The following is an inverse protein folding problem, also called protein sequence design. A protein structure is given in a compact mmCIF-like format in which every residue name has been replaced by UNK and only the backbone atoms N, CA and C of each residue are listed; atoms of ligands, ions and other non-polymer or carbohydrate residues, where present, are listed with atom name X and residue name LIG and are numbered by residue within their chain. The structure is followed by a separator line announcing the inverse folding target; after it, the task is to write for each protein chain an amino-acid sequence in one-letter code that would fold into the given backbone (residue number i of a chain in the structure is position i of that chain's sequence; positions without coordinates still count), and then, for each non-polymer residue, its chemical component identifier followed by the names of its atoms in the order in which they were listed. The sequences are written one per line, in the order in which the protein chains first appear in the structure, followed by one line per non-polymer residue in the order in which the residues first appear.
data_IF_321867945071
#
_entry.id   IF_321867945071
#
_cell.length_a   1.000
_cell.length_b   1.000
_cell.length_c   1.000
_cell.angle_alpha   90.00
_cell.angle_beta   90.00
_cell.angle_gamma   90.00
#
_symmetry.space_group_name_H-M   'P 1'
#
loop_
_entity.id
_entity.type
_entity.pdbx_description
1 polymer ?
#
# COMPACT_ATOMS: atom_id res chain seq x y z
N UNK A 1 2.78 23.50 -13.80
CA UNK A 1 3.10 22.13 -13.34
C UNK A 1 3.02 22.12 -12.01
N UNK A 2 1.86 21.47 -11.34
CA UNK A 2 1.87 21.33 -10.21
C UNK A 2 2.96 20.75 -9.34
N UNK A 3 3.91 21.61 -8.25
CA UNK A 3 4.42 21.43 -7.17
C UNK A 3 3.55 20.21 -5.99
N UNK A 4 3.74 19.54 -5.04
CA UNK A 4 3.22 19.19 -4.00
C UNK A 4 4.44 18.83 -3.30
N UNK A 5 4.02 19.91 -2.24
CA UNK A 5 5.09 19.81 -0.71
C UNK A 5 4.87 18.32 -0.22
N UNK A 6 5.93 17.73 0.53
CA UNK A 6 6.21 16.73 1.18
C UNK A 6 4.99 16.33 2.64
N UNK A 7 4.52 17.53 2.64
CA UNK A 7 3.30 16.88 3.52
C UNK A 7 2.44 16.87 2.92
N UNK A 8 1.94 17.61 1.61
CA UNK A 8 0.67 17.06 0.89
C UNK A 8 0.74 15.99 0.44
N UNK A 9 2.13 15.23 -0.31
CA UNK A 9 2.46 13.84 -0.48
C UNK A 9 2.08 13.31 0.40
N UNK A 10 2.76 12.89 2.18
CA UNK A 10 2.27 12.26 3.15
C UNK A 10 1.38 12.34 3.26
N UNK A 11 -0.03 13.52 3.64
CA UNK A 11 -1.21 13.40 3.63
C UNK A 11 -2.15 12.44 2.74
N UNK A 12 -1.33 12.62 1.29
CA UNK A 12 -2.22 11.80 0.01
C UNK A 12 -2.35 10.76 0.30
N UNK A 13 -0.86 10.14 0.96
CA UNK A 13 -0.45 8.50 0.65
C UNK A 13 -1.26 7.86 2.61
N UNK A 14 -1.39 8.45 3.12
CA UNK A 14 -1.90 8.13 3.90
C UNK A 14 -3.32 8.28 4.52
N UNK A 15 -4.22 9.24 3.62
CA UNK A 15 -5.52 9.09 3.10
C UNK A 15 -5.94 7.99 2.47
N UNK A 16 -4.64 7.64 1.75
CA UNK A 16 -5.15 6.75 0.62
C UNK A 16 -5.00 5.05 1.19
N UNK A 17 -3.51 5.10 2.11
CA UNK A 17 -3.74 3.95 2.76
C UNK A 17 -4.85 3.62 4.20
N UNK A 18 -5.16 4.43 4.56
CA UNK A 18 -6.59 4.56 5.77
C UNK A 18 -7.65 3.90 4.68
N UNK A 19 -8.25 4.20 3.50
CA UNK A 19 -9.27 4.16 2.79
C UNK A 19 -8.75 2.39 2.29
N UNK A 20 -7.71 1.78 1.73
CA UNK A 20 -7.57 1.06 1.09
C UNK A 20 -7.67 -0.27 2.30
N UNK A 21 -7.06 -0.01 3.45
CA UNK A 21 -7.17 -0.80 4.57
C UNK A 21 -9.09 -0.97 5.48
N UNK A 22 -9.42 -0.06 5.39
CA UNK A 22 -10.98 -0.10 5.55
C UNK A 22 -11.75 -1.19 4.59
N UNK A 23 -11.36 -0.69 3.80
CA UNK A 23 -11.84 -1.46 2.47
C UNK A 23 -11.84 -3.45 2.45
N UNK A 24 -10.33 -3.18 3.02
CA UNK A 24 -9.80 -4.96 3.46
C UNK A 24 -10.88 -5.69 4.38
N UNK A 25 -10.55 -4.74 5.62
CA UNK A 25 -11.37 -5.33 6.50
C UNK A 25 -12.90 -5.39 6.36
N UNK A 26 -13.88 -4.17 6.04
CA UNK A 26 -15.08 -4.33 5.46
C UNK A 26 -15.22 -5.91 4.15
N UNK A 27 -14.15 -6.05 3.64
CA UNK A 27 -14.14 -6.80 2.38
C UNK A 27 -14.03 -8.57 3.26
N UNK A 28 -13.04 -8.16 4.47
CA UNK A 28 -13.37 -9.43 5.52
C UNK A 28 -14.33 -9.82 6.36
N UNK A 29 -15.02 -8.86 6.95
CA UNK A 29 -15.95 -8.66 7.83
C UNK A 29 -17.20 -9.85 6.64
N UNK A 30 -17.58 -9.46 5.54
CA UNK A 30 -18.27 -9.48 4.05
C UNK A 30 -18.08 -11.35 3.75
N UNK A 31 -16.71 -11.47 3.75
CA UNK A 31 -16.55 -12.79 3.55
C UNK A 31 -16.84 -14.12 4.03
N UNK A 32 -17.30 -14.66 3.16
CA UNK A 32 -18.05 -15.82 3.65
C UNK A 32 -16.49 -17.14 3.61
N UNK A 33 -15.63 -16.49 3.47
CA UNK A 33 -14.48 -17.89 3.17
C UNK A 33 -13.47 -17.29 4.32
N UNK A 34 -14.04 -18.75 5.43
CA UNK A 34 -13.44 -18.90 6.61
C UNK A 34 -11.85 -19.39 6.38
N UNK A 35 -10.60 -18.74 6.63
CA UNK A 35 -9.51 -19.42 6.47
C UNK A 35 -9.27 -20.33 7.36
N UNK A 36 -10.09 -21.68 7.54
CA UNK A 36 -9.89 -22.44 8.04
C UNK A 36 -9.22 -23.68 7.73
N UNK A 37 -8.63 -23.29 6.78
CA UNK A 37 -7.79 -24.51 5.90
C UNK A 37 -6.58 -23.61 5.86
N UNK A 38 -5.46 -24.61 6.69
CA UNK A 38 -4.34 -23.87 6.88
C UNK A 38 -3.50 -23.58 6.07
N UNK A 39 -3.39 -24.89 4.78
CA UNK A 39 -2.49 -24.72 4.12
C UNK A 39 -2.70 -23.51 2.66
N UNK A 40 -4.02 -23.21 2.98
CA UNK A 40 -4.47 -22.46 2.02
C UNK A 40 -4.02 -20.91 2.92
N UNK A 41 -3.89 -20.96 4.06
CA UNK A 41 -4.16 -19.66 4.67
C UNK A 41 -2.21 -19.23 4.52
N UNK A 42 -1.21 -20.42 4.71
CA UNK A 42 -0.42 -20.62 4.33
C UNK A 42 0.17 -20.21 2.80
N UNK A 43 -0.12 -20.83 2.11
CA UNK A 43 -0.15 -20.34 0.97
C UNK A 43 -0.24 -18.76 0.19
N UNK A 44 -1.56 -18.74 0.86
CA UNK A 44 -1.78 -16.67 0.89
C UNK A 44 -1.26 -16.22 1.42
N UNK A 45 -0.94 -16.07 2.44
CA UNK A 45 0.15 -15.23 3.25
C UNK A 45 1.94 -15.27 2.66
N UNK A 46 2.39 -16.87 1.77
CA UNK A 46 3.71 -16.33 1.14
C UNK A 46 3.10 -15.73 0.25
N UNK A 47 2.04 -15.58 -1.08
CA UNK A 47 2.02 -14.70 -1.88
C UNK A 47 2.38 -13.42 -1.91
N UNK A 48 1.59 -13.13 -0.23
CA UNK A 48 1.55 -11.74 -0.09
C UNK A 48 3.11 -11.74 0.10
N UNK A 49 4.38 -11.94 0.64
CA UNK A 49 5.15 -12.05 1.50
C UNK A 49 5.91 -11.87 0.21
N UNK A 50 5.70 -12.85 -0.72
CA UNK A 50 6.57 -12.91 -2.07
C UNK A 50 6.27 -11.44 -3.00
N UNK A 51 5.03 -10.69 -2.71
CA UNK A 51 4.86 -9.19 -3.37
C UNK A 51 5.54 -8.50 -2.41
N UNK A 52 5.38 -8.62 -1.41
CA UNK A 52 6.11 -7.28 -0.19
C UNK A 52 7.46 -7.17 -0.50
N UNK A 53 8.71 -8.83 -1.02
CA UNK A 53 9.66 -8.74 -1.00
C UNK A 53 9.86 -8.14 -2.46
N UNK A 54 9.57 -7.96 -3.41
CA UNK A 54 9.43 -7.44 -4.79
C UNK A 54 8.98 -6.04 -4.54
N UNK A 55 8.71 -5.38 -4.20
CA UNK A 55 8.11 -4.15 -3.75
C UNK A 55 9.35 -3.73 -2.87
N UNK A 56 9.97 -4.43 -1.73
CA UNK A 56 11.08 -3.54 -1.18
C UNK A 56 12.26 -3.67 -2.28
N UNK A 57 12.65 -4.87 -3.09
CA UNK A 57 13.37 -4.82 -4.08
C UNK A 57 13.05 -3.67 -4.85
N UNK A 58 12.05 -3.23 -5.60
CA UNK A 58 11.60 -2.38 -6.33
C UNK A 58 12.24 -0.89 -5.71
N UNK A 59 11.93 -0.85 -4.50
CA UNK A 59 12.62 0.73 -4.11
C UNK A 59 13.67 1.27 -3.76
N UNK A 60 14.34 -0.34 -2.93
CA UNK A 60 15.97 -0.49 -3.17
C UNK A 60 16.77 0.15 -4.38
N UNK A 61 16.47 -0.51 -5.47
CA UNK A 61 17.05 0.15 -6.78
C UNK A 61 16.33 1.28 -7.14
N UNK A 62 15.28 2.06 -6.50
CA UNK A 62 14.36 3.19 -7.55
C UNK A 62 13.49 3.00 -8.45
N UNK A 63 13.30 1.75 -8.60
CA UNK A 63 12.16 1.40 -9.82
C UNK A 63 11.14 1.08 -8.99
N UNK A 64 10.14 2.22 -9.84
CA UNK A 64 8.52 2.80 -9.15
C UNK A 64 7.93 2.13 -10.13
N UNK A 65 8.16 1.35 -10.88
CA UNK A 65 6.88 0.56 -12.49
C UNK A 65 5.52 0.23 -11.82
N UNK A 66 6.00 -0.39 -10.14
CA UNK A 66 4.66 -1.17 -10.24
C UNK A 66 3.44 0.08 -9.18
N UNK A 67 4.30 0.94 -8.78
CA UNK A 67 3.43 1.72 -8.02
C UNK A 67 2.98 2.56 -9.03
N UNK A 68 3.33 2.75 -10.41
CA UNK A 68 2.80 4.21 -11.20
C UNK A 68 1.26 3.92 -11.28
N UNK A 69 0.39 2.45 -11.61
CA UNK A 69 -0.62 2.37 -11.95
C UNK A 69 -1.71 2.51 -11.11
N UNK A 70 -1.10 2.83 -9.58
CA UNK A 70 -1.72 2.94 -8.30
C UNK A 70 -1.77 4.14 -8.19
N UNK A 71 -0.92 5.24 -8.37
CA UNK A 71 -0.48 6.81 -8.29
C UNK A 71 -0.97 7.59 -9.51
N UNK A 72 -1.42 7.08 -10.69
CA UNK A 72 -2.20 7.44 -11.54
C UNK A 72 -3.73 7.36 -10.84
N UNK A 73 -4.41 6.44 -10.83
CA UNK A 73 -5.40 6.00 -10.23
C UNK A 73 -5.66 7.13 -9.49
N UNK A 74 -4.75 7.20 -8.40
CA UNK A 74 -5.31 8.05 -7.12
C UNK A 74 -5.19 9.74 -7.59
N UNK A 75 -3.67 10.04 -8.13
CA UNK A 75 -4.04 11.70 -8.79
C UNK A 75 -5.46 11.99 -9.88
N UNK A 76 -5.38 10.91 -10.26
CA UNK A 76 -6.87 10.93 -11.57
C UNK A 76 -8.09 11.07 -10.22
N UNK A 77 -8.07 10.72 -8.95
CA UNK A 77 -9.25 10.58 -7.94
C UNK A 77 -9.43 11.51 -7.46
N UNK A 78 -8.75 12.21 -7.03
CA UNK A 78 -7.83 13.66 -6.56
C UNK A 78 -8.28 15.28 -7.27
N UNK A 79 -8.45 14.82 -8.71
CA UNK A 79 -7.77 15.89 -9.88
C UNK A 79 -6.53 16.53 -9.77
N UNK A 80 -5.82 15.65 -9.41
CA UNK A 80 -4.21 16.10 -9.19
C UNK A 80 -3.71 15.95 -10.71
N UNK A 81 -2.83 16.47 -11.32
CA UNK A 81 -2.10 16.64 -12.29
C UNK A 81 -0.46 16.60 -12.11
N UNK A 82 0.42 15.82 -12.32
CA UNK A 82 1.63 16.12 -11.87
C UNK A 82 2.26 15.32 -13.08
N UNK A 83 3.30 16.54 -13.50
CA UNK A 83 4.74 16.00 -14.13
C UNK A 83 5.10 14.61 -14.02
N UNK A 84 5.25 13.69 -15.36
CA UNK A 84 5.82 11.92 -14.63
C UNK A 84 7.26 12.15 -14.51
N UNK A 85 8.08 13.10 -15.34
CA UNK A 85 8.91 12.69 -14.92
C UNK A 85 9.62 14.29 -13.73
N UNK A 86 8.75 15.07 -13.44
CA UNK A 86 8.68 15.40 -12.28
C UNK A 86 8.67 15.29 -10.59
N UNK A 87 10.10 15.62 -9.96
CA UNK A 87 10.32 14.99 -8.62
C UNK A 87 9.20 14.76 -7.69
N UNK A 88 8.19 15.60 -7.43
CA UNK A 88 6.75 15.78 -6.63
C UNK A 88 6.36 14.33 -7.36
N UNK A 89 6.05 13.92 -8.55
CA UNK A 89 5.21 12.48 -9.18
C UNK A 89 6.47 11.39 -8.92
N UNK A 90 7.47 11.50 -9.11
CA UNK A 90 8.41 10.31 -8.37
C UNK A 90 8.95 10.10 -6.90
N UNK A 91 8.78 11.20 -6.16
CA UNK A 91 8.06 11.12 -4.68
C UNK A 91 6.68 10.40 -4.03
N UNK A 92 5.62 10.76 -4.62
CA UNK A 92 4.36 10.34 -4.68
C UNK A 92 4.58 8.41 -4.86
N UNK A 93 5.13 8.12 -6.61
CA UNK A 93 5.59 6.76 -6.01
C UNK A 93 6.39 5.66 -5.76
N UNK A 94 7.81 6.70 -5.05
CA UNK A 94 8.66 6.22 -3.87
C UNK A 94 7.51 5.87 -2.65
N UNK A 95 6.42 6.95 -1.98
CA UNK A 95 5.53 6.75 -1.20
C UNK A 95 4.56 5.72 -1.23
N UNK A 96 4.02 5.29 -2.34
CA UNK A 96 3.16 4.56 -2.61
C UNK A 96 3.54 3.11 -2.29
N UNK A 97 5.29 2.51 -3.35
CA UNK A 97 5.65 1.63 -2.80
C UNK A 97 5.54 1.30 -0.95
N UNK A 98 6.13 2.60 -0.65
CA UNK A 98 6.02 1.97 0.98
C UNK A 98 4.65 1.89 1.17
N UNK A 99 3.74 2.46 1.04
CA UNK A 99 2.26 1.97 0.95
C UNK A 99 2.05 0.70 0.86
N UNK A 100 2.42 0.02 0.08
CA UNK A 100 2.52 -1.20 -0.74
C UNK A 100 2.91 -2.12 0.32
N UNK A 101 4.29 -1.87 0.95
CA UNK A 101 4.75 -2.54 1.39
C UNK A 101 4.14 -2.77 3.16
N UNK A 102 3.65 -1.40 3.75
CA UNK A 102 2.88 -1.60 5.08
C UNK A 102 1.55 -2.00 4.91
N UNK A 103 0.74 -2.33 3.61
CA UNK A 103 -0.59 -2.57 3.77
C UNK A 103 -0.16 -4.25 3.34
N UNK A 104 0.54 -5.05 2.56
CA UNK A 104 0.80 -6.09 2.92
C UNK A 104 1.15 -6.72 4.11
N UNK A 105 2.10 -5.77 4.66
CA UNK A 105 2.35 -6.28 5.95
C UNK A 105 1.40 -6.57 7.31
N UNK A 106 0.50 -5.43 7.57
CA UNK A 106 -0.95 -5.47 7.90
C UNK A 106 -1.95 -6.74 7.57
N UNK A 107 -2.18 -6.73 6.24
CA UNK A 107 -2.90 -7.46 5.92
C UNK A 107 -2.63 -8.83 5.59
N UNK A 108 -1.19 -9.31 6.10
CA UNK A 108 -0.29 -10.78 6.95
C UNK A 108 -1.14 -11.15 7.93
N UNK A 109 -0.20 -9.89 8.58
CA UNK A 109 -0.89 -10.16 10.02
C UNK A 109 -2.57 -10.15 10.12
N UNK A 110 -3.33 -9.06 10.09
CA UNK A 110 -4.76 -9.55 9.87
C UNK A 110 -5.33 -10.88 9.38
N UNK A 111 -4.70 -11.13 8.73
CA UNK A 111 -4.95 -12.54 7.83
C UNK A 111 -4.92 -13.68 9.11
N UNK A 112 -4.22 -13.68 9.91
CA UNK A 112 -3.70 -14.37 10.96
C UNK A 112 -4.33 -13.89 12.58
N UNK A 113 -5.51 -12.94 12.32
CA UNK A 113 -6.44 -12.12 13.38
C UNK A 113 -5.31 -11.70 14.11
N UNK A 114 -4.09 -11.13 13.68
CA UNK A 114 -3.20 -10.37 14.78
C UNK A 114 -3.44 -8.90 14.10
N UNK A 115 -3.60 -8.23 14.89
CA UNK A 115 -4.35 -6.47 14.70
C UNK A 115 -3.09 -5.49 15.72
N UNK A 116 -2.12 -6.18 15.86
CA UNK A 116 -0.98 -5.46 17.10
C UNK A 116 -0.28 -4.17 16.02
N UNK A 117 -0.44 -4.15 15.18
CA UNK A 117 0.28 -3.43 14.07
C UNK A 117 -0.69 -1.66 13.95
N UNK A 118 -2.21 -1.78 14.12
CA UNK A 118 -3.38 -1.11 13.83
C UNK A 118 -3.04 0.12 14.57
N UNK A 119 -2.60 0.22 16.27
CA UNK A 119 -2.17 1.18 16.55
C UNK A 119 -0.88 2.19 16.26
N UNK A 120 -0.36 2.03 15.49
CA UNK A 120 1.44 2.44 15.02
C UNK A 120 0.93 3.30 14.11
N UNK A 121 2.12 4.22 14.42
CA UNK A 121 2.08 5.54 13.00
C UNK A 121 2.43 5.27 11.72
N UNK A 122 2.24 5.76 10.89
CA UNK A 122 2.00 5.06 9.74
C UNK A 122 2.83 6.46 8.85
N UNK A 123 3.96 5.88 7.63
CA UNK A 123 4.49 4.52 7.36
C UNK A 123 5.23 3.91 8.38
N UNK A 124 5.50 2.25 8.46
CA UNK A 124 5.82 1.66 9.82
C UNK A 124 7.45 1.30 9.52
N UNK A 125 8.21 2.73 8.30
CA UNK A 125 9.80 2.43 8.27
C UNK A 125 10.37 2.87 8.95
#
# INVERSE_FOLDING_TARGET
MAELSDTQIKALLRSYFTKILEEDERDRALARKKWTDEARLADHVDEMAHLQHYCRMELAIGNYSRATGAVERLLAEKGIELDRDGLSYKKVCRGMLQVMINHLEIDMRRTRLDYSLDDLPFPLI
#
